data_IF_547557740071
#
_entry.id   IF_547557740071
#
_cell.length_a   1.000
_cell.length_b   1.000
_cell.length_c   1.000
_cell.angle_alpha   90.00
_cell.angle_beta   90.00
_cell.angle_gamma   90.00
#
_symmetry.space_group_name_H-M   'P 1'
#
loop_
_entity.id
_entity.type
_entity.pdbx_description
1 polymer ?
#
# COMPACT_ATOMS: atom_id res chain seq x y z
N UNK A 1 -9.16 14.39 -1.80
CA UNK A 1 -8.49 13.24 -0.99
C UNK A 1 -7.19 13.70 -0.59
N UNK A 2 -6.34 13.41 0.29
CA UNK A 2 -4.83 13.43 0.12
C UNK A 2 -4.41 11.89 0.02
N UNK A 3 -3.47 12.11 -1.24
CA UNK A 3 -2.22 10.64 -1.62
C UNK A 3 -1.34 10.81 -1.03
N UNK A 4 -0.48 10.28 0.03
CA UNK A 4 0.87 10.19 0.01
C UNK A 4 1.80 9.03 -1.01
N UNK A 5 2.49 9.47 -1.82
CA UNK A 5 3.36 8.70 -2.63
C UNK A 5 4.61 9.00 -1.90
N UNK A 6 5.21 7.62 -1.32
CA UNK A 6 6.33 7.67 -0.27
C UNK A 6 6.19 8.88 0.63
N UNK A 7 7.40 9.67 0.23
CA UNK A 7 7.05 11.02 0.87
C UNK A 7 6.93 12.40 0.30
N UNK A 8 6.39 12.24 -0.67
CA UNK A 8 4.97 12.84 -1.54
C UNK A 8 4.10 13.20 -1.15
N UNK A 9 3.26 14.06 -0.72
CA UNK A 9 2.24 14.46 -0.95
C UNK A 9 1.44 15.32 -1.57
N UNK A 10 0.29 14.52 -2.48
CA UNK A 10 -0.75 14.85 -3.43
C UNK A 10 -1.63 15.16 -3.29
N UNK A 11 -2.62 15.87 -3.87
CA UNK A 11 -4.45 16.17 -3.95
C UNK A 11 -4.76 15.42 -4.88
N UNK A 12 -5.77 14.58 -4.56
CA UNK A 12 -6.47 13.77 -5.43
C UNK A 12 -8.15 13.42 -5.98
N UNK A 13 -8.09 14.25 -6.59
CA UNK A 13 -9.50 14.87 -6.73
C UNK A 13 -10.17 14.30 -7.64
N UNK A 14 -9.77 13.46 -8.46
CA UNK A 14 -10.95 12.34 -9.18
C UNK A 14 -10.11 10.96 -9.11
N UNK A 15 -11.32 9.85 -9.42
CA UNK A 15 -10.33 8.68 -9.81
C UNK A 15 -9.31 8.42 -11.14
N UNK A 16 -9.30 8.99 -12.04
CA UNK A 16 -8.80 9.06 -13.29
C UNK A 16 -6.56 9.78 -12.66
N UNK A 17 -7.15 10.56 -11.22
CA UNK A 17 -5.76 11.38 -10.75
C UNK A 17 -5.18 10.35 -10.18
N UNK A 18 -6.41 9.27 -9.09
CA UNK A 18 -5.76 8.40 -8.00
C UNK A 18 -4.66 7.07 -8.62
N UNK A 19 -5.68 6.65 -10.23
CA UNK A 19 -5.36 5.97 -10.99
C UNK A 19 -3.43 6.17 -12.03
N UNK A 20 -3.60 7.15 -12.51
CA UNK A 20 -2.11 8.18 -12.60
C UNK A 20 -1.59 8.31 -11.48
N UNK A 21 -1.45 8.31 -10.14
CA UNK A 21 -1.05 8.68 -9.49
C UNK A 21 -0.19 6.73 -8.66
N UNK A 22 -1.22 5.81 -9.04
CA UNK A 22 -1.10 4.72 -8.62
C UNK A 22 -0.06 4.06 -9.50
N UNK A 23 0.43 4.48 -10.57
CA UNK A 23 0.98 4.43 -11.39
C UNK A 23 2.76 4.42 -11.25
N UNK A 24 2.73 5.28 -10.37
CA UNK A 24 3.87 5.68 -10.03
C UNK A 24 4.63 4.16 -8.85
N UNK A 25 5.90 4.32 -9.48
CA UNK A 25 6.56 2.96 -9.39
C UNK A 25 8.21 3.74 -8.96
N UNK A 26 8.34 3.71 -7.87
CA UNK A 26 10.14 3.22 -7.39
C UNK A 26 10.59 2.12 -8.17
N UNK A 27 12.02 2.82 -9.11
CA UNK A 27 12.75 1.62 -9.55
C UNK A 27 11.99 0.84 -10.83
N UNK A 28 10.99 1.07 -11.21
CA UNK A 28 10.12 0.58 -11.36
C UNK A 28 9.29 -0.30 -10.94
N UNK A 29 9.57 -0.47 -9.56
CA UNK A 29 9.02 -1.93 -9.62
C UNK A 29 7.99 -1.70 -8.21
N UNK A 30 8.46 -0.69 -6.66
CA UNK A 30 8.07 -0.42 -5.91
C UNK A 30 6.97 0.51 -5.91
N UNK A 31 5.51 0.46 -5.26
CA UNK A 31 4.96 1.47 -4.74
C UNK A 31 4.77 1.76 -3.21
N UNK A 32 4.84 2.85 -2.55
CA UNK A 32 4.18 2.99 -1.80
C UNK A 32 2.88 4.58 -1.30
N UNK A 33 1.73 3.49 -0.85
CA UNK A 33 0.90 4.58 -0.87
C UNK A 33 0.04 5.11 0.46
N UNK A 34 -0.22 6.14 0.75
CA UNK A 34 -1.25 6.18 1.58
C UNK A 34 -2.41 7.26 1.29
N UNK A 35 -3.83 7.07 1.40
CA UNK A 35 -4.84 7.49 1.14
C UNK A 35 -5.43 7.86 2.15
N UNK A 36 -6.02 9.29 2.45
CA UNK A 36 -6.70 9.75 3.62
C UNK A 36 -7.13 10.68 3.30
N UNK A 37 -8.65 11.47 4.43
CA UNK A 37 -9.23 12.85 3.92
C UNK A 37 -8.48 13.85 5.20
N UNK A 38 -7.64 13.27 6.00
CA UNK A 38 -7.35 14.34 6.89
C UNK A 38 -6.25 13.54 7.87
N UNK A 39 -6.63 12.40 8.46
CA UNK A 39 -5.53 11.61 9.34
C UNK A 39 -6.11 10.01 9.31
N UNK A 40 -7.25 9.62 9.49
CA UNK A 40 -8.25 8.84 9.34
C UNK A 40 -9.68 8.34 8.78
N UNK A 41 -10.36 7.68 8.50
CA UNK A 41 -9.57 6.71 8.23
C UNK A 41 -8.69 6.74 6.64
N UNK A 42 -7.94 5.53 6.96
CA UNK A 42 -6.61 5.72 5.73
C UNK A 42 -6.63 4.56 5.33
N UNK A 43 -6.45 4.38 3.97
CA UNK A 43 -5.88 3.49 3.37
C UNK A 43 -4.48 3.45 2.69
N UNK A 44 -3.57 2.21 3.28
CA UNK A 44 -2.19 2.35 3.01
C UNK A 44 -2.30 0.82 2.06
N UNK A 45 -1.57 1.14 1.24
CA UNK A 45 -0.91 0.30 -0.32
C UNK A 45 0.44 0.17 -0.32
N UNK A 46 0.90 -0.85 -0.38
CA UNK A 46 2.35 -1.13 -0.44
C UNK A 46 2.22 -2.59 -1.80
N UNK A 47 3.30 -2.09 -2.53
CA UNK A 47 3.61 -2.94 -4.18
C UNK A 47 4.75 -3.40 -4.03
N UNK A 48 5.28 -4.47 -4.76
CA UNK A 48 6.17 -4.96 -5.17
C UNK A 48 5.52 -5.56 -6.27
N UNK A 49 6.39 -5.01 -7.82
CA UNK A 49 5.48 -6.11 -8.83
C UNK A 49 4.39 -6.42 -9.06
N UNK A 50 4.61 -7.43 -8.77
CA UNK A 50 2.90 -7.78 -9.33
C UNK A 50 2.49 -8.69 -7.93
N UNK A 51 2.97 -7.74 -6.54
CA UNK A 51 2.03 -8.15 -5.64
C UNK A 51 1.76 -6.75 -5.03
N UNK A 52 0.99 -6.92 -3.70
CA UNK A 52 0.65 -6.07 -3.15
C UNK A 52 0.06 -6.53 -1.30
N UNK A 53 0.43 -5.05 -0.56
CA UNK A 53 -0.33 -5.25 0.69
C UNK A 53 -1.20 -4.50 1.00
N UNK A 54 -2.36 -4.46 1.56
CA UNK A 54 -3.43 -3.40 1.76
C UNK A 54 -3.51 -3.37 2.90
N UNK A 55 -3.82 -1.81 3.57
CA UNK A 55 -3.88 -1.75 5.08
C UNK A 55 -4.81 -0.59 5.17
N UNK A 56 -6.14 -0.74 6.08
CA UNK A 56 -6.77 -0.29 6.48
C UNK A 56 -7.08 0.42 8.14
N UNK A 57 -6.81 1.62 8.13
CA UNK A 57 -6.69 2.05 9.45
C UNK A 57 -8.06 3.14 9.75
N UNK A 58 -9.33 2.72 10.70
CA UNK A 58 -10.48 3.27 10.84
C UNK A 58 -10.26 4.32 11.55
N UNK A 59 -9.65 4.77 12.63
CA UNK A 59 -9.42 5.96 13.60
C UNK A 59 -7.96 5.51 14.11
N UNK A 60 -7.18 6.82 14.91
CA UNK A 60 -5.88 6.70 15.44
C UNK A 60 -5.85 5.75 16.68
N UNK A 61 -4.50 5.08 16.66
CA UNK A 61 -4.20 3.89 17.43
C UNK A 61 -5.55 2.98 17.21
N UNK A 62 -6.47 2.75 16.36
CA UNK A 62 -6.62 1.64 16.12
C UNK A 62 -5.87 0.42 15.38
N UNK A 63 -5.71 -0.96 15.80
CA UNK A 63 -4.90 -2.01 14.81
C UNK A 63 -4.57 -2.03 13.70
N UNK A 64 -5.99 -1.68 12.63
CA UNK A 64 -6.27 -1.98 11.98
C UNK A 64 -6.50 -3.01 10.92
N UNK A 65 -6.90 -3.01 9.74
CA UNK A 65 -7.02 -3.90 9.40
C UNK A 65 -5.59 -4.36 7.82
N UNK A 66 -5.80 -5.36 7.37
CA UNK A 66 -5.35 -5.99 6.28
C UNK A 66 -5.76 -6.81 5.20
N UNK A 67 -4.98 -6.75 4.21
CA UNK A 67 -5.17 -7.89 2.79
C UNK A 67 -5.30 -8.98 3.41
N UNK A 68 -6.16 -10.37 2.87
CA UNK A 68 -6.06 -11.82 3.30
C UNK A 68 -5.39 -12.16 1.78
N UNK A 69 -3.93 -12.71 1.29
CA UNK A 69 -4.07 -13.27 0.43
C UNK A 69 -4.68 -14.79 0.11
N UNK A 70 -3.89 -15.41 -0.94
CA UNK A 70 -4.83 -16.35 -1.41
C UNK A 70 -4.33 -17.48 -0.28
N UNK A 71 -2.97 -17.40 0.24
CA UNK A 71 -2.26 -18.15 0.55
C UNK A 71 -2.83 -17.77 2.77
N UNK A 72 -4.00 -17.62 2.82
CA UNK A 72 -3.82 -17.34 4.10
C UNK A 72 -3.43 -17.49 5.39
N UNK A 73 -2.70 -18.34 4.81
CA UNK A 73 -2.80 -19.28 6.40
C UNK A 73 -0.84 -19.37 6.55
N UNK A 74 -0.32 -19.00 5.26
CA UNK A 74 0.97 -18.81 5.58
C UNK A 74 1.63 -17.65 6.12
N UNK A 75 2.11 -17.55 7.26
CA UNK A 75 2.41 -16.65 7.99
C UNK A 75 3.93 -16.29 8.23
N UNK A 76 4.76 -17.93 7.59
CA UNK A 76 6.34 -18.10 7.83
C UNK A 76 7.02 -17.82 6.48
N UNK A 77 6.64 -17.38 5.20
CA UNK A 77 7.01 -16.76 4.36
C UNK A 77 6.85 -15.39 3.85
N UNK A 78 7.86 -14.82 3.80
CA UNK A 78 7.47 -13.44 3.70
C UNK A 78 7.64 -13.14 2.45
N UNK A 79 7.27 -11.73 1.95
CA UNK A 79 7.86 -10.81 0.64
C UNK A 79 8.45 -9.41 1.22
N UNK A 80 9.34 -8.85 0.43
CA UNK A 80 10.10 -7.74 0.60
C UNK A 80 9.27 -6.58 -0.23
N UNK A 81 8.62 -5.48 1.19
CA UNK A 81 8.73 -3.94 0.30
C UNK A 81 9.13 -2.98 0.57
N UNK A 82 8.98 -1.89 -0.32
CA UNK A 82 9.47 -0.77 0.49
C UNK A 82 8.21 0.04 0.75
N UNK A 83 8.37 0.79 1.86
CA UNK A 83 7.22 1.48 2.85
C UNK A 83 7.69 2.84 2.15
N UNK A 84 6.88 3.59 3.29
CA UNK A 84 6.69 5.48 2.61
C UNK A 84 8.13 5.92 2.65
N UNK A 85 8.30 6.05 3.41
CA UNK A 85 10.27 6.56 3.94
C UNK A 85 11.52 5.48 3.31
N UNK A 86 10.95 4.37 1.80
CA UNK A 86 12.06 3.83 1.71
C UNK A 86 12.48 2.81 2.28
N UNK A 87 12.27 2.50 3.73
CA UNK A 87 12.83 1.40 4.40
C UNK A 87 11.88 0.01 3.92
N UNK A 88 12.67 -1.23 3.84
CA UNK A 88 12.56 -2.44 3.23
C UNK A 88 11.69 -2.44 4.57
N UNK A 89 10.72 -3.57 4.55
CA UNK A 89 9.85 -4.35 5.16
C UNK A 89 9.40 -5.76 5.17
N UNK A 90 9.23 -6.85 5.64
CA UNK A 90 9.25 -7.97 5.37
C UNK A 90 7.43 -8.49 5.74
N UNK A 91 6.51 -8.69 4.74
CA UNK A 91 5.14 -9.31 5.37
C UNK A 91 4.58 -10.42 4.82
N UNK A 92 3.91 -11.29 5.66
CA UNK A 92 3.94 -12.39 4.99
C UNK A 92 3.28 -12.49 4.09
N UNK A 93 3.14 -13.67 3.55
CA UNK A 93 2.25 -14.05 2.06
C UNK A 93 1.09 -13.99 2.67
N UNK A 94 0.73 -14.93 3.62
CA UNK A 94 -1.11 -14.71 4.21
C UNK A 94 -1.72 -13.12 3.98
N UNK A 95 -0.55 -11.91 3.93
CA UNK A 95 -1.49 -10.65 3.45
C UNK A 95 -1.12 -10.29 2.03
N UNK A 96 -0.84 -11.39 1.39
CA UNK A 96 -0.21 -10.52 -0.46
C UNK A 96 -1.19 -10.81 -1.07
N UNK A 97 -1.44 -9.71 -2.03
CA UNK A 97 -2.81 -9.96 -2.78
C UNK A 97 -2.12 -9.86 -4.02
N UNK A 98 -2.49 -10.00 -5.12
CA UNK A 98 -2.03 -9.57 -6.50
C UNK A 98 -2.58 -8.21 -6.94
N UNK A 99 -1.26 -7.75 -7.48
CA UNK A 99 -1.03 -5.78 -8.24
C UNK A 99 -1.45 -6.22 -9.79
N UNK A 100 -2.08 -4.88 -9.79
CA UNK A 100 -1.60 -4.94 -11.58
C UNK A 100 -0.48 -4.51 -11.85
N UNK A 101 -0.22 -4.73 -13.28
CA UNK A 101 0.90 -4.63 -13.61
C UNK A 101 1.21 -2.78 -13.91
N UNK A 102 1.79 -2.19 -13.50
CA UNK A 102 2.14 -0.62 -13.43
C UNK A 102 2.58 -0.59 -15.03
#
# INVERSE_FOLDING_TARGET
MQLSVFQERRQVDSLEDLHAALLHRHQGQFGAFWLSTTRCPSIGLFINHESACLFFIREEGDPGFHSLGVQSDNFEDETEFLIDNYQCDLYPQAMIVPAAAG
#
